data_IF_911369683402
#
_entry.id   IF_911369683402
#
_cell.length_a   1.000
_cell.length_b   1.000
_cell.length_c   1.000
_cell.angle_alpha   90.00
_cell.angle_beta   90.00
_cell.angle_gamma   90.00
#
_symmetry.space_group_name_H-M   'P 1'
#
loop_
_entity.id
_entity.type
_entity.pdbx_description
1 polymer ?
#
# COMPACT_ATOMS: atom_id res chain seq x y z
N UNK A 1 -16.38 -3.71 10.73
CA UNK A 1 -17.06 -2.74 10.03
C UNK A 1 -16.15 -1.58 10.13
N UNK A 2 -16.39 -1.06 11.27
CA UNK A 2 -15.86 0.90 11.54
C UNK A 2 -13.79 0.49 11.12
N UNK A 3 -13.68 -0.92 11.73
CA UNK A 3 -11.91 -0.89 11.61
C UNK A 3 -11.51 -1.21 9.79
N UNK A 4 -12.40 -1.23 9.12
CA UNK A 4 -11.85 -1.58 8.02
C UNK A 4 -11.52 -0.31 6.98
N UNK A 5 -12.35 0.48 7.69
CA UNK A 5 -12.92 1.78 6.98
C UNK A 5 -11.64 2.61 6.66
N UNK A 6 -10.66 2.72 7.55
CA UNK A 6 -9.16 3.66 7.03
C UNK A 6 -8.74 2.51 5.98
N UNK A 7 -8.15 1.35 5.94
CA UNK A 7 -7.90 0.59 5.01
C UNK A 7 -8.42 0.27 3.71
N UNK A 8 -9.86 0.59 3.48
CA UNK A 8 -10.64 0.75 2.34
C UNK A 8 -10.58 2.22 1.63
N UNK A 9 -10.45 2.90 2.26
CA UNK A 9 -10.24 4.20 1.65
C UNK A 9 -8.58 4.37 0.99
N UNK A 10 -7.77 4.11 2.15
CA UNK A 10 -6.50 3.65 1.25
C UNK A 10 -6.34 3.28 0.27
N UNK A 11 -7.28 2.11 -0.03
CA UNK A 11 -7.04 1.00 -1.54
C UNK A 11 -7.87 2.28 -2.27
N UNK A 12 -9.07 2.89 -2.32
CA UNK A 12 -9.76 4.07 -3.08
C UNK A 12 -8.61 4.37 -3.49
N UNK A 13 -8.19 5.39 -2.74
CA UNK A 13 -7.00 6.68 -2.74
C UNK A 13 -6.12 6.03 -3.29
N UNK A 14 -5.41 5.16 -3.33
CA UNK A 14 -4.25 4.28 -4.26
C UNK A 14 -4.65 3.95 -5.83
N UNK A 15 -5.75 3.19 -5.51
CA UNK A 15 -6.42 3.75 -6.95
C UNK A 15 -6.46 4.59 -7.94
N UNK A 16 -7.23 5.52 -7.25
CA UNK A 16 -7.68 6.50 -8.02
C UNK A 16 -6.68 7.32 -7.97
N UNK A 17 -5.03 7.13 -7.47
CA UNK A 17 -4.35 7.70 -7.93
C UNK A 17 -3.57 7.07 -9.20
N UNK A 18 -3.54 5.99 -9.05
CA UNK A 18 -2.69 5.24 -10.05
C UNK A 18 -3.53 5.37 -11.46
N UNK A 19 -4.71 4.99 -11.13
CA UNK A 19 -5.13 5.92 -12.66
C UNK A 19 -5.11 6.80 -13.09
N UNK A 20 -5.40 7.92 -12.20
CA UNK A 20 -4.84 9.23 -12.62
C UNK A 20 -3.70 9.42 -13.09
N UNK A 21 -2.78 8.76 -12.35
CA UNK A 21 -1.10 8.95 -12.75
C UNK A 21 -0.60 8.43 -13.79
N UNK A 22 -1.52 6.77 -14.27
CA UNK A 22 -1.11 5.88 -15.26
C UNK A 22 -0.65 6.21 -16.49
N UNK A 23 -1.32 7.56 -17.32
CA UNK A 23 -0.87 7.87 -18.69
C UNK A 23 0.10 8.75 -18.82
N UNK A 24 0.52 9.32 -17.50
CA UNK A 24 1.61 10.14 -17.14
C UNK A 24 2.70 9.73 -16.94
N UNK A 25 2.58 8.27 -16.45
CA UNK A 25 3.75 7.37 -15.99
C UNK A 25 4.85 7.07 -17.15
N UNK A 26 6.63 7.04 -16.78
CA UNK A 26 6.87 6.26 -18.12
C UNK A 26 6.99 4.97 -18.01
N UNK A 27 7.66 4.39 -18.92
CA UNK A 27 7.31 3.39 -19.02
C UNK A 27 8.04 2.64 -18.16
N UNK A 28 8.91 3.11 -17.87
CA UNK A 28 9.75 2.05 -16.51
C UNK A 28 9.74 3.35 -15.11
N UNK A 29 9.15 2.60 -14.00
CA UNK A 29 9.60 3.16 -13.04
C UNK A 29 10.30 3.14 -11.98
N UNK A 30 10.69 3.92 -11.38
CA UNK A 30 11.74 3.43 -10.03
C UNK A 30 10.78 3.56 -8.84
N UNK A 31 11.07 1.81 -8.84
CA UNK A 31 10.71 1.62 -7.64
C UNK A 31 11.29 0.91 -6.38
N UNK A 32 12.48 0.96 -6.40
CA UNK A 32 13.53 0.69 -5.52
C UNK A 32 14.79 1.81 -5.63
N UNK A 33 14.90 2.19 -4.28
CA UNK A 33 16.04 2.99 -3.96
C UNK A 33 17.01 3.23 -3.04
N UNK A 34 18.21 3.30 -3.42
CA UNK A 34 19.44 2.86 -2.32
C UNK A 34 19.40 4.36 -1.08
N UNK A 35 20.38 3.70 -0.15
CA UNK A 35 20.36 4.60 0.75
C UNK A 35 20.41 5.81 0.95
N UNK A 36 21.30 6.15 -0.14
CA UNK A 36 21.57 7.35 -0.93
C UNK A 36 20.15 8.33 -1.46
N UNK A 37 19.18 7.86 -1.58
CA UNK A 37 17.96 8.05 -2.37
C UNK A 37 17.89 7.85 -4.01
N UNK A 38 19.39 7.61 -4.51
CA UNK A 38 18.95 7.14 -5.66
C UNK A 38 18.40 5.80 -6.58
N UNK A 39 17.83 6.07 -7.54
CA UNK A 39 16.82 5.15 -7.65
C UNK A 39 17.88 4.08 -8.26
N UNK A 40 17.69 2.21 -7.88
CA UNK A 40 18.57 1.24 -7.86
C UNK A 40 17.52 0.15 -8.32
N UNK A 41 16.36 0.16 -8.97
CA UNK A 41 15.29 -0.87 -9.34
C UNK A 41 14.40 0.04 -10.13
N UNK A 42 13.82 -1.00 -11.31
CA UNK A 42 13.10 -0.39 -12.32
C UNK A 42 11.78 -1.12 -12.47
N UNK A 43 10.41 -1.04 -12.88
CA UNK A 43 9.15 -1.87 -13.13
C UNK A 43 8.51 -1.28 -13.94
N UNK A 44 8.00 -2.06 -14.73
CA UNK A 44 7.03 -1.75 -16.01
C UNK A 44 5.83 -0.77 -15.22
N UNK A 45 5.07 0.30 -15.54
CA UNK A 45 4.68 1.23 -15.27
C UNK A 45 3.05 0.40 -14.29
N UNK A 46 2.55 -0.39 -15.83
CA UNK A 46 1.74 -1.64 -15.17
C UNK A 46 1.95 -1.94 -13.75
N UNK A 47 3.29 -2.45 -13.52
CA UNK A 47 3.19 -3.33 -12.58
C UNK A 47 3.46 -2.09 -11.15
N UNK A 48 4.26 -0.79 -11.29
CA UNK A 48 4.26 -0.08 -10.63
C UNK A 48 2.97 1.11 -9.82
N UNK A 49 2.43 0.65 -11.37
CA UNK A 49 0.55 1.24 -11.12
C UNK A 49 0.06 0.47 -9.86
N UNK A 50 0.31 -1.35 -9.62
CA UNK A 50 -0.86 -1.75 -9.25
C UNK A 50 -0.23 -2.61 -8.33
N UNK A 51 1.15 -2.17 -7.52
CA UNK A 51 1.59 -3.13 -6.67
C UNK A 51 1.31 -2.86 -5.67
N UNK A 52 1.32 -1.25 -5.27
CA UNK A 52 0.53 -1.15 -4.06
C UNK A 52 -1.20 -1.08 -3.73
N UNK A 53 -1.73 -0.83 -4.74
CA UNK A 53 -3.15 -1.33 -4.69
C UNK A 53 -3.08 -3.00 -4.41
N UNK A 54 -2.55 -3.25 -4.95
CA UNK A 54 -2.43 -5.17 -4.79
C UNK A 54 -1.73 -5.52 -3.60
N UNK A 55 -1.05 -4.70 -2.94
CA UNK A 55 -0.78 -4.79 -1.79
C UNK A 55 -2.16 -4.58 -0.15
N UNK A 56 -2.36 -3.44 -1.00
CA UNK A 56 -3.61 -3.14 0.21
C UNK A 56 -4.45 -3.87 0.00
N UNK A 57 -5.45 -4.67 -1.16
CA UNK A 57 -6.02 -5.73 -1.34
C UNK A 57 -5.52 -6.73 -0.54
N UNK A 58 -4.66 -7.38 -0.50
CA UNK A 58 -3.88 -8.45 0.17
C UNK A 58 -3.99 -8.32 2.06
N UNK A 59 -3.53 -6.91 2.14
CA UNK A 59 -3.67 -6.25 3.42
C UNK A 59 -5.29 -6.55 4.11
N UNK A 60 -5.67 -5.96 3.46
CA UNK A 60 -7.61 -6.08 4.06
C UNK A 60 -8.27 -7.31 3.86
N UNK A 61 -7.34 -7.99 3.11
CA UNK A 61 -8.04 -9.62 3.16
C UNK A 61 -7.14 -10.47 4.23
N UNK A 62 -5.96 -10.27 4.23
CA UNK A 62 -5.57 -10.64 5.59
C UNK A 62 -5.94 -10.23 7.37
N UNK A 63 -6.00 -8.88 7.11
CA UNK A 63 -6.36 -8.19 8.27
C UNK A 63 -7.95 -8.43 8.91
N UNK A 64 -8.44 -9.39 7.63
CA UNK A 64 -10.20 -10.22 8.30
C UNK A 64 -10.11 -11.33 7.78
N UNK A 65 -9.46 -12.10 7.44
CA UNK A 65 -9.54 -13.42 7.19
C UNK A 65 -8.69 -14.45 8.31
N UNK A 66 -7.65 -13.88 8.38
CA UNK A 66 -6.91 -14.44 9.29
C UNK A 66 -7.09 -14.71 10.36
N UNK A 67 -7.39 -13.84 10.99
CA UNK A 67 -8.18 -13.98 12.69
C UNK A 67 -9.91 -15.11 12.15
N UNK A 68 -9.81 -15.72 11.68
CA UNK A 68 -11.15 -16.38 11.39
C UNK A 68 -10.66 -17.61 11.28
N UNK A 69 -9.82 -17.86 10.62
CA UNK A 69 -9.16 -19.23 9.95
C UNK A 69 -7.82 -19.60 10.90
N UNK A 70 -6.93 -18.74 11.48
CA UNK A 70 -5.91 -18.86 12.56
C UNK A 70 -6.40 -19.65 13.81
N UNK A 71 -5.99 -20.72 14.28
CA UNK A 71 -6.50 -22.15 14.83
C UNK A 71 -6.36 -21.09 16.04
N UNK A 72 -5.70 -20.10 16.67
CA UNK A 72 -5.66 -19.64 17.95
C UNK A 72 -6.90 -18.05 17.52
N UNK A 73 -7.86 -18.33 16.89
CA UNK A 73 -8.38 -16.81 16.79
C UNK A 73 -8.85 -16.75 18.21
N UNK A 74 -8.90 -17.31 18.95
CA UNK A 74 -9.33 -16.98 20.38
C UNK A 74 -8.44 -15.75 21.30
N UNK A 75 -7.49 -15.79 21.03
CA UNK A 75 -6.27 -14.64 21.10
C UNK A 75 -6.21 -13.72 20.56
N UNK A 76 -6.67 -13.65 19.29
CA UNK A 76 -6.85 -12.14 18.40
C UNK A 76 -7.83 -11.16 19.42
N UNK A 77 -8.95 -11.73 20.40
CA UNK A 77 -9.70 -10.94 20.75
C UNK A 77 -9.35 -10.16 22.01
N UNK A 78 -8.27 -10.57 22.60
CA UNK A 78 -7.48 -10.24 23.30
C UNK A 78 -6.57 -8.58 23.14
N UNK A 79 -6.05 -8.92 21.47
CA UNK A 79 -5.31 -7.68 21.22
C UNK A 79 -5.96 -7.19 20.20
N UNK A 80 -7.36 -7.17 20.19
CA UNK A 80 -7.78 -6.51 18.79
C UNK A 80 -7.61 -5.10 18.45
N UNK A 81 -8.17 -4.28 19.49
CA UNK A 81 -7.75 -3.33 18.96
C UNK A 81 -6.13 -2.95 18.86
N UNK A 82 -5.33 -3.54 18.63
CA UNK A 82 -3.65 -3.50 18.60
C UNK A 82 -3.71 -4.08 16.92
N UNK A 83 -3.71 -5.20 16.91
CA UNK A 83 -3.91 -5.87 15.58
C UNK A 83 -4.69 -4.96 14.72
N UNK A 84 -5.50 -3.87 14.68
CA UNK A 84 -6.44 -3.29 13.58
C UNK A 84 -5.20 -1.96 13.71
N UNK A 85 -4.99 -1.54 15.11
CA UNK A 85 -3.89 -0.35 14.79
C UNK A 85 -2.64 -0.96 14.00
N UNK A 86 -1.90 -1.60 13.83
CA UNK A 86 -0.88 -2.22 13.04
C UNK A 86 -1.41 -2.62 11.54
N UNK A 87 -2.45 -3.06 11.25
CA UNK A 87 -2.73 -3.25 9.80
C UNK A 87 -3.30 -1.79 9.31
N UNK A 88 -3.76 -1.28 10.46
CA UNK A 88 -4.18 0.33 9.69
C UNK A 88 -2.63 0.73 9.16
N UNK A 89 -2.15 1.08 10.13
CA UNK A 89 -0.62 1.71 10.15
C UNK A 89 0.36 0.89 9.06
N UNK A 90 0.30 0.22 8.79
CA UNK A 90 1.09 -0.49 7.39
C UNK A 90 0.77 0.04 6.46
N UNK A 91 -0.91 0.05 6.16
CA UNK A 91 -1.68 0.62 5.48
C UNK A 91 -1.52 2.03 4.92
N UNK A 92 -1.40 2.53 6.11
CA UNK A 92 -1.45 3.95 5.76
C UNK A 92 0.26 4.24 5.11
N UNK A 93 0.94 3.12 5.53
CA UNK A 93 2.40 3.68 4.92
C UNK A 93 2.56 3.39 3.74
N UNK A 94 1.62 2.12 3.30
CA UNK A 94 1.62 1.47 1.95
C UNK A 94 0.96 3.18 0.88
N UNK A 95 -0.03 3.44 1.79
CA UNK A 95 -0.63 4.57 0.45
C UNK A 95 0.99 5.68 0.71
N UNK A 96 1.41 6.04 1.55
CA UNK A 96 2.58 7.16 1.24
C UNK A 96 3.74 6.64 0.70
N UNK A 97 3.62 5.37 0.53
CA UNK A 97 5.32 4.79 -0.27
C UNK A 97 4.55 4.86 -1.78
N UNK A 98 3.01 4.74 -1.95
CA UNK A 98 2.48 4.47 -3.36
C UNK A 98 2.51 6.55 -4.38
N UNK A 99 2.20 7.00 -3.14
CA UNK A 99 2.42 8.97 -3.51
C UNK A 99 3.75 8.59 -3.59
N UNK A 100 4.71 8.37 -2.94
CA UNK A 100 6.57 9.12 -2.62
C UNK A 100 6.42 8.10 -4.59
N UNK A 101 6.25 6.90 -5.03
CA UNK A 101 7.07 6.05 -6.05
C UNK A 101 6.56 6.94 -6.94
N UNK A 102 5.28 7.01 -7.26
CA UNK A 102 4.44 7.32 -8.39
C UNK A 102 4.83 8.78 -8.50
N UNK A 103 4.57 9.79 -7.57
CA UNK A 103 4.85 10.86 -7.44
C UNK A 103 6.01 11.32 -7.76
N UNK A 104 7.33 10.53 -7.78
CA UNK A 104 8.92 10.48 -8.28
C UNK A 104 8.61 10.52 -9.75
N UNK A 105 8.21 9.35 -9.78
CA UNK A 105 7.80 9.88 -11.47
C UNK A 105 7.06 10.32 -12.18
N UNK A 106 6.13 11.40 -11.47
CA UNK A 106 5.85 11.71 -12.32
C UNK A 106 6.83 13.48 -12.01
N UNK A 107 7.83 13.52 -11.57
CA UNK A 107 8.82 14.43 -10.99
C UNK A 107 7.98 15.40 -10.47
N UNK A 108 7.84 14.79 -8.91
CA UNK A 108 7.40 15.68 -7.84
C UNK A 108 8.79 15.10 -7.44
N UNK A 109 9.60 16.73 -6.73
CA UNK A 109 10.08 16.59 -5.81
C UNK A 109 9.93 16.19 -4.52
N UNK A 110 10.73 15.16 -3.96
CA UNK A 110 10.32 14.16 -2.86
C UNK A 110 11.09 13.67 -1.76
N UNK A 111 12.76 14.85 -2.20
CA UNK A 111 13.67 14.53 -1.35
C UNK A 111 13.38 16.09 -0.33
#
# INVERSE_FOLDING_TARGET
MRRLIPGVLALIAATAFSIWAYPQLPAEVATHFDIHGAADGWSSRRFAAAMIPGMLCLMLVIATVLPKIDPRQANYSLFTPTWWTVMTSVMVLLLGLHVLILGSALGWKVT
#
